data_IF_852636208664
#
_entry.id   IF_852636208664
#
_cell.length_a   1.000
_cell.length_b   1.000
_cell.length_c   1.000
_cell.angle_alpha   90.00
_cell.angle_beta   90.00
_cell.angle_gamma   90.00
#
_symmetry.space_group_name_H-M   'P 1'
#
loop_
_entity.id
_entity.type
_entity.pdbx_description
1 polymer ?
#
# COMPACT_ATOMS: atom_id res chain seq x y z
N UNK A 1 4.91 -10.24 -35.23
CA UNK A 1 6.24 -9.24 -35.23
C UNK A 1 7.03 -9.80 -37.21
N UNK A 2 7.55 -8.64 -37.29
CA UNK A 2 8.10 -8.85 -38.74
C UNK A 2 9.64 -10.33 -38.23
N UNK A 3 9.34 -10.92 -39.31
CA UNK A 3 10.84 -11.88 -39.13
C UNK A 3 12.23 -11.70 -38.78
N UNK A 4 12.25 -10.26 -39.37
CA UNK A 4 13.75 -9.27 -38.31
C UNK A 4 13.86 -9.26 -37.29
N UNK A 5 13.02 -8.58 -36.41
CA UNK A 5 12.89 -8.52 -35.26
C UNK A 5 12.71 -10.04 -34.78
N UNK A 6 12.07 -10.89 -34.95
CA UNK A 6 11.89 -12.10 -34.18
C UNK A 6 13.58 -12.59 -34.39
N UNK A 7 13.95 -12.74 -35.51
CA UNK A 7 15.09 -12.83 -35.58
C UNK A 7 16.27 -12.48 -34.62
N UNK A 8 16.13 -11.20 -34.42
CA UNK A 8 16.83 -10.68 -33.63
C UNK A 8 17.00 -10.47 -31.84
N UNK A 9 15.45 -10.79 -31.53
CA UNK A 9 15.11 -10.88 -30.10
C UNK A 9 15.17 -12.56 -29.84
N UNK A 10 15.39 -13.28 -30.95
CA UNK A 10 15.95 -15.12 -30.42
C UNK A 10 17.29 -15.15 -30.17
N UNK A 11 18.53 -14.21 -30.51
CA UNK A 11 19.17 -14.27 -30.78
C UNK A 11 20.34 -13.94 -29.30
N UNK A 12 21.58 -14.90 -29.42
CA UNK A 12 21.92 -15.37 -28.47
C UNK A 12 22.86 -14.18 -27.80
N UNK A 13 22.95 -13.17 -28.88
CA UNK A 13 23.99 -12.07 -27.96
C UNK A 13 22.77 -10.74 -27.65
N UNK A 14 23.54 -10.36 -26.66
CA UNK A 14 22.27 -9.45 -25.88
C UNK A 14 22.50 -7.91 -26.99
N UNK A 15 23.38 -7.67 -27.31
CA UNK A 15 23.75 -6.55 -28.16
C UNK A 15 22.61 -6.31 -29.66
N UNK A 16 22.29 -7.79 -29.97
CA UNK A 16 21.71 -8.03 -31.10
C UNK A 16 20.09 -8.06 -30.82
N UNK A 17 19.75 -9.05 -29.48
CA UNK A 17 18.37 -8.74 -28.50
C UNK A 17 17.83 -7.05 -28.98
N UNK A 18 18.65 -6.30 -27.98
CA UNK A 18 18.76 -4.94 -27.95
C UNK A 18 18.23 -4.32 -29.44
N UNK A 19 19.03 -4.07 -30.53
CA UNK A 19 18.41 -3.55 -31.62
C UNK A 19 17.34 -3.81 -32.09
N UNK A 20 17.00 -5.59 -31.87
CA UNK A 20 15.36 -5.80 -32.29
C UNK A 20 14.54 -5.48 -31.46
N UNK A 21 14.99 -5.25 -30.13
CA UNK A 21 14.22 -4.58 -29.13
C UNK A 21 13.76 -3.33 -29.25
N UNK A 22 14.38 -2.39 -30.21
CA UNK A 22 14.49 -0.56 -30.32
C UNK A 22 13.71 -0.46 -31.89
N UNK A 23 13.91 -1.79 -32.81
CA UNK A 23 13.17 -1.64 -33.96
C UNK A 23 11.70 -1.85 -33.64
N UNK A 24 11.52 -2.83 -32.56
CA UNK A 24 9.90 -3.48 -31.76
C UNK A 24 9.10 -2.08 -31.33
N UNK A 25 10.29 -1.24 -30.52
CA UNK A 25 9.80 0.12 -30.37
C UNK A 25 8.98 1.09 -30.74
N UNK A 26 10.06 0.79 -31.93
CA UNK A 26 9.51 1.69 -33.34
C UNK A 26 8.31 1.50 -34.09
N UNK A 27 8.30 0.23 -34.26
CA UNK A 27 7.00 -0.61 -34.91
C UNK A 27 5.40 -0.50 -34.13
N UNK A 28 5.76 0.00 -32.95
CA UNK A 28 5.14 -0.25 -31.65
C UNK A 28 4.39 0.91 -31.54
N UNK A 29 5.21 2.31 -31.58
CA UNK A 29 4.83 3.42 -31.86
C UNK A 29 4.28 4.08 -33.15
N UNK A 30 4.52 3.42 -34.19
CA UNK A 30 3.72 3.91 -35.44
C UNK A 30 2.75 3.19 -35.36
N UNK A 31 2.25 1.75 -35.06
CA UNK A 31 1.06 1.22 -34.70
C UNK A 31 0.23 2.23 -33.70
N UNK A 32 0.51 2.76 -32.45
CA UNK A 32 0.12 3.59 -31.77
C UNK A 32 -1.02 4.73 -32.55
N UNK A 33 -0.01 5.50 -33.62
CA UNK A 33 -0.12 6.77 -34.06
C UNK A 33 -1.40 6.23 -35.18
N UNK A 34 -0.86 5.45 -35.92
CA UNK A 34 -1.76 4.72 -36.70
C UNK A 34 -3.31 4.28 -36.22
N UNK A 35 -3.54 4.10 -34.41
CA UNK A 35 -4.45 3.26 -33.94
C UNK A 35 -4.74 1.78 -33.80
N UNK A 36 -3.79 1.08 -34.79
CA UNK A 36 -3.94 -0.15 -35.15
C UNK A 36 -3.86 -1.27 -33.69
N UNK A 37 -4.71 -1.52 -33.00
CA UNK A 37 -4.93 -2.00 -31.41
C UNK A 37 -4.35 -3.45 -31.89
N UNK A 38 -5.31 -3.90 -32.22
CA UNK A 38 -5.21 -5.53 -32.62
C UNK A 38 -4.20 -5.26 -33.03
N UNK A 39 -3.41 -5.23 -33.93
CA UNK A 39 -1.45 -5.46 -34.51
C UNK A 39 -1.04 -5.28 -33.00
N UNK A 40 -0.76 -3.97 -32.12
CA UNK A 40 -0.21 -4.40 -30.81
C UNK A 40 -0.51 -5.94 -29.90
N UNK A 41 -1.73 -5.94 -29.68
CA UNK A 41 -2.59 -6.81 -29.12
C UNK A 41 -1.69 -8.29 -29.64
N UNK A 42 -1.77 -8.49 -30.80
CA UNK A 42 -1.51 -9.88 -31.52
C UNK A 42 0.20 -9.98 -31.52
N UNK A 43 0.80 -8.67 -31.36
CA UNK A 43 2.40 -8.90 -30.72
C UNK A 43 2.85 -8.83 -29.96
N UNK A 44 1.87 -8.41 -28.46
CA UNK A 44 2.17 -8.99 -27.47
C UNK A 44 1.65 -10.07 -27.09
N UNK A 45 0.61 -10.88 -27.28
CA UNK A 45 0.37 -12.18 -27.75
C UNK A 45 1.09 -13.11 -27.84
N UNK A 46 2.13 -12.49 -29.62
CA UNK A 46 3.23 -13.46 -29.56
C UNK A 46 4.52 -13.64 -28.49
N UNK A 47 5.27 -11.93 -28.28
CA UNK A 47 6.14 -12.10 -27.11
C UNK A 47 5.62 -12.58 -26.15
N UNK A 48 4.52 -12.93 -25.20
CA UNK A 48 4.15 -13.52 -23.94
C UNK A 48 4.13 -15.04 -24.53
N UNK A 49 3.47 -15.84 -25.37
CA UNK A 49 2.99 -16.95 -25.76
C UNK A 49 4.34 -18.03 -26.27
N UNK A 50 5.34 -16.97 -27.18
CA UNK A 50 5.83 -17.98 -28.34
C UNK A 50 7.10 -17.72 -27.52
N UNK A 51 7.92 -16.85 -26.77
CA UNK A 51 8.81 -16.05 -26.00
C UNK A 51 8.91 -16.24 -24.39
N UNK A 52 7.96 -15.39 -23.60
CA UNK A 52 8.21 -15.59 -22.35
C UNK A 52 7.82 -16.69 -21.36
N UNK A 53 6.56 -17.52 -21.95
CA UNK A 53 6.32 -19.16 -21.56
C UNK A 53 7.39 -20.17 -22.20
N UNK A 54 8.18 -19.90 -23.48
CA UNK A 54 8.85 -20.97 -23.80
C UNK A 54 9.87 -21.38 -23.07
N UNK A 55 9.33 -22.49 -22.03
CA UNK A 55 10.07 -23.33 -21.09
C UNK A 55 11.32 -23.97 -21.35
N UNK A 56 11.38 -24.40 -22.45
CA UNK A 56 12.53 -24.93 -23.25
C UNK A 56 13.34 -24.26 -24.13
N UNK A 57 13.53 -22.91 -23.85
CA UNK A 57 14.10 -21.75 -24.98
C UNK A 57 14.67 -20.97 -23.98
N UNK A 58 15.59 -20.47 -23.32
CA UNK A 58 16.47 -19.80 -22.58
C UNK A 58 16.68 -18.27 -23.14
N UNK A 59 16.95 -18.52 -24.37
CA UNK A 59 17.27 -17.28 -25.17
C UNK A 59 16.39 -16.38 -25.58
N UNK A 60 15.09 -17.31 -26.21
CA UNK A 60 13.68 -16.82 -26.42
C UNK A 60 12.92 -16.56 -25.12
N UNK A 61 13.36 -16.80 -23.98
CA UNK A 61 12.74 -16.29 -23.03
C UNK A 61 13.19 -14.66 -22.42
N UNK A 62 14.37 -14.51 -22.57
CA UNK A 62 15.47 -13.12 -23.04
C UNK A 62 15.03 -12.52 -23.74
N UNK A 63 15.04 -12.49 -25.21
CA UNK A 63 14.03 -11.80 -26.21
C UNK A 63 13.00 -11.55 -25.93
N UNK A 64 11.95 -12.41 -25.28
CA UNK A 64 10.61 -12.14 -24.72
C UNK A 64 10.74 -11.07 -23.98
N UNK A 65 11.12 -11.12 -22.14
CA UNK A 65 11.54 -10.33 -21.86
C UNK A 65 12.24 -8.76 -22.31
N UNK A 66 12.77 -8.82 -22.62
CA UNK A 66 13.62 -7.81 -23.18
C UNK A 66 12.35 -6.80 -24.67
N UNK A 67 11.79 -7.76 -25.51
CA UNK A 67 10.64 -7.19 -26.18
C UNK A 67 9.21 -6.63 -25.15
N UNK A 68 9.17 -7.32 -24.52
CA UNK A 68 7.71 -6.84 -22.99
C UNK A 68 8.06 -5.29 -22.70
N UNK A 69 9.93 -5.35 -22.22
CA UNK A 69 10.07 -4.17 -22.01
C UNK A 69 10.13 -3.14 -23.07
N UNK A 70 10.84 -2.78 -23.96
CA UNK A 70 10.29 -2.59 -25.45
C UNK A 70 9.28 -2.19 -25.84
N UNK A 71 7.89 -2.69 -25.57
CA UNK A 71 6.41 -3.12 -26.07
C UNK A 71 5.93 -2.12 -24.70
N UNK A 72 6.12 -2.15 -23.42
CA UNK A 72 6.11 -1.22 -22.43
C UNK A 72 6.33 0.21 -22.73
N UNK A 73 7.65 0.28 -22.57
CA UNK A 73 8.37 1.74 -23.17
C UNK A 73 7.40 2.57 -24.57
N UNK A 74 7.24 2.01 -25.28
CA UNK A 74 6.71 2.34 -27.05
C UNK A 74 5.18 2.76 -26.44
N UNK A 75 4.59 1.60 -25.35
CA UNK A 75 2.83 1.92 -25.25
C UNK A 75 2.72 3.21 -24.23
N UNK A 76 3.72 3.32 -23.17
CA UNK A 76 3.80 4.53 -22.71
C UNK A 76 2.17 4.94 -21.88
N UNK A 77 1.21 5.87 -22.15
CA UNK A 77 0.28 5.69 -21.13
C UNK A 77 -0.98 4.74 -21.69
N UNK A 78 -0.95 4.39 -22.93
CA UNK A 78 -1.45 3.00 -22.50
C UNK A 78 -1.32 1.84 -22.60
N UNK A 79 -0.25 1.63 -22.10
CA UNK A 79 0.54 0.45 -21.06
C UNK A 79 -0.51 -0.09 -20.43
N UNK A 80 -1.41 0.91 -19.47
CA UNK A 80 -2.23 0.16 -18.69
C UNK A 80 -3.18 -0.94 -19.50
N UNK A 81 -3.58 -0.83 -20.07
CA UNK A 81 -4.84 -1.91 -20.80
C UNK A 81 -3.75 -3.42 -20.85
N UNK A 82 -2.64 -3.30 -21.60
CA UNK A 82 -1.91 -4.46 -21.44
C UNK A 82 -1.22 -5.26 -20.27
N UNK A 83 -1.03 -4.55 -19.25
CA UNK A 83 -0.36 -5.04 -18.12
C UNK A 83 -0.70 -6.42 -17.66
N UNK A 84 -2.43 -6.41 -17.50
CA UNK A 84 -3.18 -8.27 -17.47
C UNK A 84 -2.43 -9.45 -18.32
N UNK A 85 -2.12 -8.94 -19.38
CA UNK A 85 -1.39 -9.77 -20.72
C UNK A 85 0.30 -9.75 -20.07
N UNK A 86 0.83 -9.09 -19.93
CA UNK A 86 2.43 -8.09 -19.38
C UNK A 86 3.09 -9.03 -18.54
N UNK A 87 2.05 -8.81 -17.41
CA UNK A 87 2.34 -8.82 -15.97
C UNK A 87 3.13 -10.44 -16.01
N UNK A 88 2.26 -10.87 -16.11
CA UNK A 88 2.15 -12.49 -15.41
C UNK A 88 3.53 -13.59 -16.36
N UNK A 89 3.62 -12.82 -17.52
CA UNK A 89 4.49 -13.88 -18.05
C UNK A 89 6.01 -13.66 -17.41
N UNK A 90 5.89 -12.30 -16.96
CA UNK A 90 7.60 -11.70 -16.58
C UNK A 90 7.37 -12.21 -15.17
N UNK A 91 6.36 -12.31 -14.08
CA UNK A 91 6.28 -13.11 -12.63
C UNK A 91 6.96 -14.35 -12.93
N UNK A 92 6.64 -15.71 -13.98
CA UNK A 92 6.67 -16.63 -14.23
C UNK A 92 8.62 -16.77 -14.50
N UNK A 93 8.70 -15.96 -15.06
CA UNK A 93 10.03 -15.78 -15.10
C UNK A 93 11.56 -15.65 -14.03
N UNK A 94 10.60 -15.21 -13.20
CA UNK A 94 11.26 -14.87 -11.86
C UNK A 94 11.79 -16.26 -10.90
N UNK A 95 11.23 -16.69 -11.36
CA UNK A 95 11.64 -18.18 -10.39
C UNK A 95 12.00 -19.14 -11.78
N UNK A 96 12.48 -19.24 -12.40
CA UNK A 96 13.10 -19.75 -14.11
C UNK A 96 14.54 -20.59 -13.02
N UNK A 97 15.05 -21.53 -13.54
CA UNK A 97 15.69 -22.30 -13.68
C UNK A 97 17.59 -21.41 -13.85
N UNK A 98 17.18 -20.54 -15.61
CA UNK A 98 18.59 -19.83 -15.88
C UNK A 98 18.31 -18.76 -15.04
N UNK A 99 19.65 -18.46 -14.20
CA UNK A 99 19.52 -16.95 -13.42
C UNK A 99 19.64 -15.64 -14.40
N UNK A 100 20.08 -15.98 -15.68
CA UNK A 100 20.18 -14.51 -16.33
C UNK A 100 18.82 -14.51 -16.85
N UNK A 101 17.73 -15.40 -16.98
CA UNK A 101 16.19 -15.10 -17.43
C UNK A 101 15.90 -14.40 -16.33
N UNK A 102 16.23 -14.94 -14.75
CA UNK A 102 15.66 -14.44 -13.49
C UNK A 102 16.30 -12.55 -13.43
N UNK A 103 17.43 -12.85 -14.01
CA UNK A 103 17.90 -10.91 -14.28
C UNK A 103 16.98 -10.21 -15.11
N UNK A 104 17.13 -10.85 -16.30
CA UNK A 104 16.51 -10.00 -16.96
C UNK A 104 15.14 -10.11 -16.90
N UNK A 105 14.10 -10.77 -16.40
CA UNK A 105 13.02 -10.42 -15.69
C UNK A 105 12.74 -9.25 -14.82
N UNK A 106 14.15 -9.61 -14.27
CA UNK A 106 14.33 -7.92 -12.72
C UNK A 106 14.13 -6.70 -13.67
N UNK A 107 15.26 -6.77 -14.56
CA UNK A 107 15.10 -5.87 -15.61
C UNK A 107 14.28 -5.25 -16.13
N UNK A 108 13.30 -5.95 -16.92
CA UNK A 108 12.02 -6.11 -17.76
C UNK A 108 11.00 -5.42 -16.65
N UNK A 109 10.61 -6.21 -15.83
CA UNK A 109 9.62 -5.47 -14.59
C UNK A 109 10.16 -4.56 -13.95
N UNK A 110 11.54 -4.09 -13.70
CA UNK A 110 11.86 -2.67 -13.40
C UNK A 110 11.39 -1.30 -14.58
N UNK A 111 11.62 -1.96 -16.07
CA UNK A 111 11.30 -0.87 -16.83
C UNK A 111 10.41 -0.54 -16.94
N UNK A 112 8.95 -1.85 -17.15
CA UNK A 112 7.51 -1.99 -16.82
C UNK A 112 7.27 -0.73 -15.84
N UNK A 113 7.44 -1.42 -14.77
CA UNK A 113 6.81 -0.67 -13.39
C UNK A 113 7.12 1.07 -13.79
N UNK A 114 8.48 1.18 -13.98
CA UNK A 114 8.91 2.94 -14.19
C UNK A 114 7.89 3.42 -15.28
N UNK A 115 7.58 2.60 -16.48
CA UNK A 115 6.11 3.07 -17.41
C UNK A 115 4.83 3.11 -16.80
N UNK A 116 4.64 2.02 -16.31
CA UNK A 116 2.83 1.79 -15.41
C UNK A 116 3.02 2.83 -13.81
N UNK A 117 3.94 3.15 -13.54
CA UNK A 117 3.58 3.81 -12.01
C UNK A 117 2.66 3.31 -11.17
N UNK A 118 1.97 4.19 -10.81
CA UNK A 118 1.02 3.85 -10.59
C UNK A 118 -0.13 2.08 -10.49
N UNK A 119 -0.39 2.38 -11.80
CA UNK A 119 -0.90 1.30 -12.35
C UNK A 119 -0.66 -0.19 -12.08
N UNK A 120 1.21 0.04 -11.77
CA UNK A 120 1.30 -1.47 -11.57
C UNK A 120 1.18 -2.10 -9.97
N UNK A 121 0.39 -1.45 -9.34
CA UNK A 121 0.02 -1.98 -7.62
C UNK A 121 -1.15 -2.92 -7.72
N UNK A 122 -1.95 -3.16 -8.57
CA UNK A 122 -2.87 -4.17 -8.84
C UNK A 122 -2.13 -5.55 -8.41
N UNK A 123 -1.31 -5.56 -9.15
CA UNK A 123 0.08 -6.56 -9.06
C UNK A 123 0.86 -6.65 -7.85
N UNK A 124 0.84 -5.80 -6.87
CA UNK A 124 1.59 -5.71 -6.07
C UNK A 124 1.88 -6.51 -4.91
N UNK A 125 1.37 -7.39 -4.77
CA UNK A 125 0.99 -8.85 -3.79
C UNK A 125 1.81 -9.79 -4.59
N UNK A 126 1.88 -9.98 -5.87
CA UNK A 126 2.50 -10.58 -6.31
C UNK A 126 3.89 -10.50 -6.89
N UNK A 127 4.20 -9.36 -6.86
CA UNK A 127 5.33 -8.58 -7.30
C UNK A 127 6.53 -8.59 -6.11
N UNK A 128 5.56 -8.24 -4.62
CA UNK A 128 6.03 -8.34 -3.48
C UNK A 128 6.52 -9.76 -3.49
N UNK A 129 5.67 -10.50 -3.34
CA UNK A 129 6.11 -12.44 -3.39
C UNK A 129 7.24 -12.58 -4.02
N UNK A 130 7.69 -11.59 -4.94
CA UNK A 130 8.43 -12.60 -5.81
C UNK A 130 9.61 -11.85 -5.78
N UNK A 131 9.95 -10.00 -5.05
CA UNK A 131 10.66 -10.07 -4.17
C UNK A 131 11.26 -10.72 -3.41
N UNK A 132 10.44 -11.05 -2.37
CA UNK A 132 10.81 -12.07 -0.87
C UNK A 132 11.68 -13.39 -1.57
N UNK A 133 11.29 -13.65 -2.34
CA UNK A 133 12.30 -15.10 -3.05
C UNK A 133 13.49 -14.71 -3.40
N UNK A 134 13.28 -13.57 -4.56
CA UNK A 134 15.07 -12.87 -5.30
C UNK A 134 15.52 -12.16 -4.50
N UNK A 135 15.15 -11.31 -3.44
CA UNK A 135 16.29 -11.22 -2.48
C UNK A 135 16.83 -12.03 -1.98
N UNK A 136 16.70 -13.72 -1.91
CA UNK A 136 17.30 -14.72 -1.43
C UNK A 136 18.13 -15.59 -2.37
N UNK A 137 18.49 -15.20 -3.85
CA UNK A 137 18.38 -15.58 -4.73
C UNK A 137 19.72 -16.42 -4.37
N UNK A 138 20.32 -16.92 -5.66
CA UNK A 138 21.82 -17.90 -5.50
C UNK A 138 22.76 -16.98 -6.09
N UNK A 139 22.10 -16.08 -7.32
CA UNK A 139 23.42 -15.44 -8.01
C UNK A 139 23.01 -13.94 -7.80
N UNK A 140 24.00 -13.20 -7.39
CA UNK A 140 24.65 -11.73 -7.03
C UNK A 140 23.80 -10.65 -8.00
N UNK A 141 23.96 -11.05 -9.52
CA UNK A 141 22.91 -9.99 -10.44
C UNK A 141 21.69 -10.00 -10.08
N UNK A 142 21.28 -11.33 -9.88
CA UNK A 142 20.21 -11.50 -9.66
C UNK A 142 18.99 -10.28 -8.23
N UNK A 143 20.19 -10.48 -7.46
CA UNK A 143 19.98 -9.71 -6.17
C UNK A 143 19.74 -8.79 -6.30
N UNK A 144 21.32 -8.08 -7.09
CA UNK A 144 21.08 -6.56 -7.61
C UNK A 144 19.83 -6.12 -8.78
N UNK A 145 19.54 -6.87 -9.20
CA UNK A 145 18.13 -6.62 -10.42
C UNK A 145 16.62 -6.65 -9.05
N UNK A 146 17.10 -7.15 -8.49
CA UNK A 146 15.95 -6.87 -7.63
C UNK A 146 15.57 -6.49 -6.28
N UNK A 147 16.85 -5.95 -6.09
CA UNK A 147 17.24 -4.79 -5.13
C UNK A 147 16.84 -3.37 -6.13
N UNK A 148 16.90 -3.01 -7.28
CA UNK A 148 16.61 -2.21 -7.97
C UNK A 148 15.53 -1.97 -8.30
N UNK A 149 14.56 -3.07 -8.82
CA UNK A 149 12.89 -3.19 -8.45
C UNK A 149 12.77 -2.87 -7.17
N UNK A 150 12.98 -3.35 -6.33
CA UNK A 150 12.22 -3.37 -4.93
C UNK A 150 12.01 -2.01 -4.77
N UNK A 151 13.51 -1.10 -4.83
CA UNK A 151 13.32 0.39 -4.02
C UNK A 151 12.32 1.04 -5.17
N UNK A 152 12.14 0.77 -6.48
CA UNK A 152 11.00 1.51 -7.71
C UNK A 152 10.07 1.23 -6.86
N UNK A 153 9.89 -0.35 -6.45
CA UNK A 153 8.10 -0.46 -5.81
C UNK A 153 7.70 0.22 -4.82
N UNK A 154 8.71 0.39 -4.39
CA UNK A 154 8.67 1.27 -2.89
C UNK A 154 8.50 3.00 -3.09
N UNK A 155 9.27 3.49 -3.87
CA UNK A 155 8.93 4.85 -4.53
C UNK A 155 7.05 4.78 -5.12
N UNK A 156 6.89 3.76 -5.75
CA UNK A 156 5.78 3.93 -6.69
C UNK A 156 4.67 3.75 -5.09
N UNK A 157 4.79 2.97 -4.10
CA UNK A 157 4.15 2.88 -3.24
C UNK A 157 3.89 3.73 -2.43
N UNK A 158 5.06 4.58 -1.77
CA UNK A 158 5.07 5.39 -1.14
C UNK A 158 4.53 6.88 -1.97
N UNK A 159 4.48 6.93 -3.66
CA UNK A 159 3.59 8.00 -4.01
C UNK A 159 2.43 8.03 -3.62
N UNK A 160 1.37 6.48 -4.21
CA UNK A 160 0.45 6.51 -4.85
C UNK A 160 -0.27 5.50 -4.05
N UNK A 161 0.03 4.56 -2.70
CA UNK A 161 -0.98 3.91 -2.37
C UNK A 161 -1.90 3.86 -1.84
N UNK A 162 -1.75 5.42 -1.39
CA UNK A 162 -3.36 5.47 -0.47
C UNK A 162 -4.21 6.31 -1.41
N UNK A 163 -3.81 6.92 -2.71
CA UNK A 163 -5.02 8.01 -3.21
C UNK A 163 -5.07 7.40 -4.64
N UNK A 164 -3.89 6.55 -5.52
CA UNK A 164 -4.08 5.80 -7.14
C UNK A 164 -4.76 5.25 -6.82
N UNK A 165 -6.14 5.70 -7.92
CA UNK A 165 -7.07 4.27 -8.63
C UNK A 165 -6.91 4.18 -9.80
N UNK A 166 -6.80 2.87 -10.27
CA UNK A 166 -6.21 2.49 -11.75
C UNK A 166 -7.46 2.28 -12.39
N UNK A 167 -7.42 2.68 -13.55
CA UNK A 167 -7.72 2.63 -15.05
C UNK A 167 -8.61 1.42 -15.13
N UNK A 168 -7.75 -0.07 -14.66
CA UNK A 168 -7.93 -1.36 -14.60
C UNK A 168 -9.36 -1.63 -13.39
N UNK A 169 -9.41 -0.67 -12.60
CA UNK A 169 -10.13 -0.83 -11.41
C UNK A 169 -11.83 -0.05 -11.74
N UNK A 170 -11.62 0.45 -12.53
CA UNK A 170 -12.96 1.33 -12.90
C UNK A 170 -14.12 0.44 -13.46
N UNK A 171 -15.37 1.01 -13.24
CA UNK A 171 -16.28 -0.10 -13.24
C UNK A 171 -16.87 0.34 -14.95
N UNK A 172 -16.96 -0.74 -16.38
CA UNK A 172 -17.07 -0.05 -17.29
C UNK A 172 -17.71 0.36 -18.11
N UNK A 173 -18.92 1.07 -17.03
CA UNK A 173 -19.96 1.71 -17.31
C UNK A 173 -18.97 3.54 -17.50
N UNK A 174 -17.76 3.34 -17.04
CA UNK A 174 -17.18 5.13 -16.86
C UNK A 174 -16.31 4.96 -17.77
N UNK A 175 -15.47 3.66 -18.41
CA UNK A 175 -14.81 3.75 -19.34
C UNK A 175 -15.28 4.38 -20.62
N UNK A 176 -16.56 4.74 -21.04
CA UNK A 176 -17.17 4.65 -22.25
C UNK A 176 -17.21 6.49 -22.51
N UNK A 177 -17.28 7.09 -21.15
CA UNK A 177 -17.91 8.52 -21.40
C UNK A 177 -16.67 9.76 -20.93
N UNK A 178 -16.33 10.60 -22.39
CA UNK A 178 -14.71 11.06 -22.82
C UNK A 178 -15.21 12.20 -21.19
N UNK A 179 -16.07 12.60 -20.59
CA UNK A 179 -16.26 13.51 -19.82
C UNK A 179 -15.64 12.96 -18.33
N UNK A 180 -14.40 13.27 -18.10
CA UNK A 180 -13.89 13.28 -16.63
C UNK A 180 -14.68 14.23 -15.86
N UNK A 181 -14.56 15.27 -15.81
CA UNK A 181 -15.12 16.82 -15.52
C UNK A 181 -16.57 16.28 -14.31
N UNK A 182 -17.31 15.71 -14.84
CA UNK A 182 -18.95 16.22 -13.95
C UNK A 182 -19.49 14.85 -13.15
N UNK A 183 -18.28 14.07 -12.70
CA UNK A 183 -19.01 12.80 -11.17
C UNK A 183 -18.85 13.35 -10.12
N UNK A 184 -19.72 12.82 -9.69
CA UNK A 184 -19.99 13.38 -7.86
C UNK A 184 -18.72 12.87 -7.45
N UNK A 185 -18.10 14.09 -6.46
CA UNK A 185 -17.06 13.67 -5.98
C UNK A 185 -17.47 12.68 -4.15
N UNK A 186 -18.55 11.37 -4.42
CA UNK A 186 -19.04 10.90 -3.68
C UNK A 186 -18.56 9.17 -4.12
N UNK A 187 -18.26 8.79 -5.17
CA UNK A 187 -17.36 7.90 -5.63
C UNK A 187 -16.72 7.07 -5.05
N UNK A 188 -16.76 6.01 -4.22
CA UNK A 188 -16.19 5.16 -3.10
C UNK A 188 -15.24 4.16 -4.00
N UNK A 189 -14.23 4.96 -4.87
CA UNK A 189 -13.57 4.06 -5.49
C UNK A 189 -12.35 3.81 -5.24
N UNK A 190 -12.31 2.30 -5.02
CA UNK A 190 -11.09 1.30 -4.80
C UNK A 190 -9.98 1.93 -5.14
N UNK A 191 -8.94 2.09 -4.29
CA UNK A 191 -7.51 2.43 -4.95
C UNK A 191 -7.03 0.90 -5.28
N UNK A 192 -5.81 1.37 -5.93
CA UNK A 192 -5.19 0.69 -7.15
C UNK A 192 -4.11 -0.96 -6.10
N UNK A 193 -3.85 0.24 -4.66
CA UNK A 193 -3.46 -0.98 -3.69
C UNK A 193 -4.39 -0.97 -2.53
N UNK A 194 -4.18 -2.21 -2.41
CA UNK A 194 -5.50 -2.44 -1.39
C UNK A 194 -4.53 -3.68 -0.16
N UNK A 195 -4.67 -2.58 1.24
CA UNK A 195 -3.97 -2.79 2.10
C UNK A 195 -4.70 -3.90 2.92
N UNK A 196 -6.36 -4.04 2.61
CA UNK A 196 -6.44 -5.61 3.06
C UNK A 196 -6.28 -7.00 2.67
N UNK A 197 -6.12 -6.63 0.88
CA UNK A 197 -6.00 -7.80 0.26
C UNK A 197 -3.83 -8.12 0.15
N UNK A 198 -3.64 -7.19 0.74
CA UNK A 198 -2.39 -7.33 1.02
C UNK A 198 -1.45 -7.81 2.64
N UNK A 199 -2.66 -7.99 3.76
CA UNK A 199 -2.83 -8.15 4.89
C UNK A 199 -2.59 -9.58 4.93
N UNK A 200 -3.35 -10.58 4.36
CA UNK A 200 -3.30 -11.79 4.48
C UNK A 200 -2.04 -12.98 3.68
N UNK A 201 -1.04 -12.11 2.68
CA UNK A 201 0.22 -12.41 2.40
C UNK A 201 1.44 -11.87 3.31
N UNK A 202 1.05 -10.97 3.58
CA UNK A 202 2.25 -10.35 4.86
C UNK A 202 2.33 -11.18 6.23
N UNK A 203 1.50 -12.27 6.65
CA UNK A 203 1.10 -12.33 8.01
C UNK A 203 1.48 -14.02 7.51
N UNK A 204 1.54 -14.51 6.40
CA UNK A 204 2.20 -15.85 6.17
C UNK A 204 3.53 -15.54 6.01
N UNK A 205 3.84 -14.73 5.05
CA UNK A 205 5.42 -14.20 4.91
C UNK A 205 6.18 -14.04 6.21
N UNK A 206 5.69 -13.26 7.44
CA UNK A 206 6.43 -12.68 8.84
C UNK A 206 6.69 -13.86 9.34
N UNK A 207 6.62 -15.22 8.91
CA UNK A 207 7.31 -15.95 9.76
C UNK A 207 8.46 -17.02 9.01
N UNK A 208 8.83 -16.38 7.95
CA UNK A 208 10.43 -16.83 7.28
C UNK A 208 11.26 -16.98 7.85
N UNK A 209 12.37 -17.93 7.57
CA UNK A 209 13.45 -17.93 8.42
C UNK A 209 15.01 -17.38 7.93
N UNK A 210 15.09 -16.89 6.64
CA UNK A 210 15.93 -16.31 6.16
C UNK A 210 16.00 -14.64 7.00
N UNK A 211 17.27 -14.59 7.36
CA UNK A 211 17.78 -12.70 7.76
C UNK A 211 17.25 -12.08 7.17
N UNK A 212 17.68 -12.12 5.37
CA UNK A 212 17.93 -11.58 4.51
C UNK A 212 16.41 -11.24 4.47
N UNK A 213 15.21 -12.08 4.44
CA UNK A 213 14.10 -12.16 3.83
C UNK A 213 13.30 -11.09 5.13
N UNK A 214 13.76 -11.50 6.35
CA UNK A 214 12.93 -10.81 8.16
C UNK A 214 13.53 -9.17 7.45
N UNK A 215 14.68 -8.88 7.08
CA UNK A 215 15.08 -7.52 6.84
C UNK A 215 14.41 -6.57 5.64
N UNK A 216 14.11 -7.38 4.41
CA UNK A 216 12.77 -6.96 3.45
C UNK A 216 12.31 -7.13 4.32
N UNK A 217 11.30 -7.87 4.95
CA UNK A 217 9.82 -7.63 5.35
C UNK A 217 9.81 -6.59 6.32
N UNK A 218 10.47 -5.92 7.47
CA UNK A 218 10.37 -5.09 7.90
C UNK A 218 11.28 -3.74 7.31
N UNK A 219 11.45 -3.87 6.15
CA UNK A 219 11.91 -2.79 5.58
C UNK A 219 10.40 -2.14 5.01
N UNK A 220 9.64 -3.18 4.29
CA UNK A 220 8.27 -2.70 3.55
C UNK A 220 7.14 -2.90 4.60
N UNK A 221 7.73 -3.21 6.07
CA UNK A 221 6.28 -2.64 7.39
C UNK A 221 6.55 -1.05 7.27
N UNK A 222 7.68 -0.86 7.61
CA UNK A 222 8.37 0.79 8.13
C UNK A 222 8.00 1.74 6.78
N UNK A 223 7.81 1.05 5.16
CA UNK A 223 7.23 2.02 4.54
C UNK A 223 6.18 2.29 4.52
N UNK A 224 4.93 0.58 4.99
CA UNK A 224 3.94 1.12 4.25
C UNK A 224 3.22 1.36 6.39
N UNK A 225 3.61 1.71 7.56
CA UNK A 225 3.85 2.33 8.34
C UNK A 225 3.83 3.96 8.00
N UNK A 226 4.87 4.15 7.38
CA UNK A 226 5.36 5.91 6.90
C UNK A 226 4.24 6.42 6.02
N UNK A 227 3.34 5.78 5.04
CA UNK A 227 2.50 6.48 4.19
C UNK A 227 1.13 6.83 5.05
N UNK A 228 0.94 7.91 5.31
CA UNK A 228 -0.39 8.61 5.33
C UNK A 228 -1.51 7.93 4.71
N UNK A 229 -2.23 8.14 5.88
CA UNK A 229 -3.77 7.33 5.45
C UNK A 229 -3.64 5.82 5.06
N UNK A 230 -3.23 5.20 5.06
CA UNK A 230 -2.89 3.77 4.96
C UNK A 230 -3.16 2.99 6.10
N UNK A 231 -2.86 3.54 7.05
CA UNK A 231 -3.87 3.14 8.60
C UNK A 231 -2.87 1.63 8.73
N UNK A 232 -1.62 1.48 8.42
CA UNK A 232 -1.12 0.32 8.95
C UNK A 232 -1.66 -0.93 9.81
N UNK A 233 -1.39 0.52 11.52
CA UNK A 233 -1.48 -0.09 12.65
C UNK A 233 -3.14 -0.96 13.47
N UNK A 234 -3.96 -0.59 12.16
CA UNK A 234 -5.29 -1.55 12.58
C UNK A 234 -5.07 -2.71 11.96
N UNK A 235 -3.71 -2.75 11.19
CA UNK A 235 -4.16 -4.14 11.07
C UNK A 235 -2.67 -5.12 11.76
N UNK A 236 -1.95 -4.25 12.85
CA UNK A 236 -1.04 -4.98 13.63
C UNK A 236 -0.61 -6.34 14.43
N UNK A 237 -2.24 -6.05 15.05
CA UNK A 237 -2.05 -7.84 15.60
C UNK A 237 -2.02 -8.74 14.76
N UNK A 238 -2.60 -8.85 13.35
CA UNK A 238 -2.47 -9.85 12.45
C UNK A 238 -0.96 -10.15 12.00
N UNK A 239 0.13 -8.93 11.95
CA UNK A 239 1.75 -9.73 12.05
C UNK A 239 2.63 -9.52 12.92
N UNK A 240 1.85 -8.57 14.30
CA UNK A 240 2.68 -8.38 15.61
C UNK A 240 3.95 -9.35 16.21
N UNK A 241 2.98 -10.67 16.16
CA UNK A 241 3.87 -12.06 16.90
C UNK A 241 5.15 -12.63 15.56
N UNK A 242 4.96 -12.14 14.44
CA UNK A 242 6.08 -12.32 14.06
C UNK A 242 7.09 -11.00 13.80
N UNK A 243 6.63 -10.05 14.03
CA UNK A 243 7.86 -9.26 14.41
C UNK A 243 8.38 -9.36 15.90
N UNK A 244 7.60 -10.23 16.90
CA UNK A 244 7.99 -10.25 18.18
C UNK A 244 9.58 -11.44 17.54
N UNK A 245 9.05 -12.67 17.18
CA UNK A 245 10.11 -13.05 17.14
C UNK A 245 11.56 -12.74 16.33
N UNK A 246 11.47 -11.79 15.40
CA UNK A 246 12.12 -10.95 14.41
C UNK A 246 13.25 -10.44 16.04
N UNK A 247 12.44 -9.42 16.93
CA UNK A 247 13.80 -9.27 18.01
C UNK A 247 14.09 -10.27 18.56
N UNK A 248 13.99 -10.95 18.67
CA UNK A 248 14.91 -12.38 18.87
C UNK A 248 15.98 -13.19 17.80
N UNK A 249 16.15 -12.31 16.15
CA UNK A 249 16.57 -12.87 15.37
C UNK A 249 18.21 -13.01 15.40
N UNK A 250 19.23 -14.13 15.51
CA UNK A 250 20.34 -14.18 15.56
C UNK A 250 21.11 -12.80 14.75
N UNK A 251 20.62 -12.58 13.75
CA UNK A 251 21.44 -11.10 13.09
C UNK A 251 20.89 -9.98 13.55
N UNK A 252 21.76 -9.21 13.96
CA UNK A 252 21.88 -7.84 14.74
C UNK A 252 21.07 -6.84 14.04
N UNK A 253 20.94 -7.02 12.64
CA UNK A 253 20.69 -6.00 11.85
C UNK A 253 18.91 -5.97 11.96
N UNK A 254 18.28 -7.20 11.66
CA UNK A 254 17.51 -7.99 12.03
C UNK A 254 16.49 -7.16 13.10
N UNK A 255 17.08 -7.47 14.18
CA UNK A 255 16.68 -7.14 15.61
C UNK A 255 16.81 -5.72 15.57
N UNK A 256 17.50 -5.24 15.61
CA UNK A 256 17.42 -2.94 15.34
C UNK A 256 16.67 -2.50 14.57
N UNK A 257 16.33 -3.41 12.98
CA UNK A 257 15.50 -2.80 12.11
C UNK A 257 14.21 -3.15 12.88
N UNK A 258 14.22 -4.14 13.26
CA UNK A 258 12.34 -4.47 14.07
C UNK A 258 12.30 -3.68 15.23
N UNK A 259 13.01 -3.36 16.14
CA UNK A 259 13.00 -2.71 17.37
C UNK A 259 12.53 -1.29 16.72
N UNK A 260 13.18 -0.67 15.75
CA UNK A 260 12.79 0.51 15.37
C UNK A 260 11.17 0.33 14.40
N UNK A 261 11.08 -0.54 14.06
CA UNK A 261 9.35 -0.48 13.43
C UNK A 261 8.55 -0.60 14.74
N UNK A 262 8.68 -1.72 15.49
CA UNK A 262 7.73 -1.52 16.29
C UNK A 262 7.66 -0.17 17.47
N UNK A 263 8.95 0.77 17.46
CA UNK A 263 8.57 1.97 18.38
C UNK A 263 8.23 3.16 17.57
N UNK A 264 7.91 3.06 15.86
CA UNK A 264 6.94 3.58 15.11
C UNK A 264 5.67 3.68 15.66
N UNK A 265 5.45 2.32 15.39
CA UNK A 265 4.21 1.98 15.86
C UNK A 265 3.48 2.29 17.66
N UNK A 266 4.27 1.85 18.51
CA UNK A 266 4.10 2.78 19.80
C UNK A 266 4.06 4.17 20.05
N UNK A 267 4.42 5.00 18.86
CA UNK A 267 4.62 6.21 18.77
C UNK A 267 3.61 6.69 18.20
N UNK A 268 3.10 5.69 17.01
CA UNK A 268 1.63 6.18 16.21
C UNK A 268 0.18 6.08 17.24
N UNK A 269 0.28 4.73 17.86
CA UNK A 269 -0.43 4.42 19.06
C UNK A 269 -0.50 5.30 19.71
N UNK A 270 0.50 5.74 20.93
CA UNK A 270 0.30 7.02 21.47
C UNK A 270 -0.30 7.93 21.03
N UNK A 271 -0.24 8.60 19.63
CA UNK A 271 -0.59 9.86 19.14
C UNK A 271 -1.90 10.04 19.02
N UNK A 272 -2.70 8.88 17.94
CA UNK A 272 -3.53 7.80 18.15
C UNK A 272 -4.50 8.52 19.74
N UNK A 273 -4.41 7.63 20.63
CA UNK A 273 -4.68 7.59 21.71
C UNK A 273 -5.23 9.25 22.40
N UNK A 274 -3.90 9.82 22.33
CA UNK A 274 -4.34 11.53 22.94
C UNK A 274 -5.16 12.24 21.58
N UNK A 275 -5.23 11.69 20.58
CA UNK A 275 -6.26 12.69 19.24
C UNK A 275 -7.74 11.87 20.13
N UNK A 276 -7.50 10.73 20.11
CA UNK A 276 -9.65 10.33 20.54
C UNK A 276 -9.36 10.95 22.26
N UNK A 277 -8.50 11.03 23.12
CA UNK A 277 -8.74 11.75 24.22
C UNK A 277 -9.08 13.03 24.02
N UNK A 278 -8.39 14.08 23.42
CA UNK A 278 -8.82 15.54 22.76
C UNK A 278 -10.06 15.83 22.90
N UNK A 279 -10.80 14.78 21.80
CA UNK A 279 -11.89 14.67 20.85
C UNK A 279 -12.85 14.87 22.08
N UNK A 280 -12.88 13.28 22.80
CA UNK A 280 -13.48 12.66 23.82
C UNK A 280 -14.37 14.39 25.40
N UNK A 281 -12.33 15.10 25.83
CA UNK A 281 -12.65 15.97 26.18
C UNK A 281 -13.88 17.11 26.16
N UNK A 282 -13.19 17.30 24.47
CA UNK A 282 -13.86 18.68 23.84
C UNK A 282 -15.04 18.34 23.59
N UNK A 283 -16.00 17.05 23.83
CA UNK A 283 -16.82 16.56 23.51
C UNK A 283 -18.47 17.01 24.81
N UNK A 284 -16.79 16.44 26.17
CA UNK A 284 -17.75 16.77 27.69
C UNK A 284 -17.75 17.80 27.73
N UNK A 285 -16.84 18.80 27.66
CA UNK A 285 -16.97 19.85 27.81
C UNK A 285 -17.84 20.85 27.18
N UNK A 286 -17.83 20.67 26.08
CA UNK A 286 -19.33 21.56 25.29
C UNK A 286 -20.74 20.74 25.68
N UNK A 287 -21.17 19.69 26.22
CA UNK A 287 -21.89 18.90 26.77
C UNK A 287 -22.40 19.45 28.09
N UNK A 288 -21.30 19.56 29.54
CA UNK A 288 -21.50 20.25 30.34
C UNK A 288 -21.86 21.39 30.48
N UNK A 289 -21.10 22.35 29.20
CA UNK A 289 -21.66 23.83 28.88
C UNK A 289 -23.11 23.93 28.30
N UNK A 290 -23.61 23.14 27.07
CA UNK A 290 -25.00 22.74 26.79
C UNK A 290 -25.82 22.57 28.14
N UNK A 291 -25.51 21.96 28.90
CA UNK A 291 -26.07 21.34 30.23
C UNK A 291 -26.49 22.58 31.27
N UNK A 292 -25.60 23.55 31.62
CA UNK A 292 -25.11 24.75 32.17
C UNK A 292 -26.27 25.63 31.66
N UNK A 293 -26.20 26.10 30.17
CA UNK A 293 -26.56 27.03 29.58
C UNK A 293 -28.44 26.75 30.07
N UNK A 294 -28.70 25.18 29.55
CA UNK A 294 -30.37 25.13 30.33
C UNK A 294 -30.76 24.71 31.73
N UNK A 295 -29.90 24.51 32.45
CA UNK A 295 -30.50 25.05 33.97
C UNK A 295 -30.18 26.59 34.15
N UNK A 296 -29.43 27.03 33.29
CA UNK A 296 -29.75 28.89 33.58
C UNK A 296 -30.48 29.16 33.05
N UNK A 297 -31.04 28.68 31.67
CA UNK A 297 -32.39 29.44 31.31
C UNK A 297 -33.86 28.96 31.83
N UNK A 298 -33.70 27.29 32.52
CA UNK A 298 -34.61 27.13 33.52
C UNK A 298 -34.81 28.00 34.43
N UNK A 299 -33.87 28.25 35.22
CA UNK A 299 -34.05 29.23 36.52
C UNK A 299 -34.06 30.87 36.35
N UNK A 300 -34.74 31.06 34.99
CA UNK A 300 -35.36 32.56 34.69
C UNK A 300 -36.84 32.48 34.31
N UNK A 301 -38.02 31.52 34.80
CA UNK A 301 -38.99 31.77 33.95
C UNK A 301 -39.93 31.83 35.44
N UNK A 302 -39.38 31.96 36.75
CA UNK A 302 -40.32 31.99 37.73
C UNK A 302 -39.90 33.65 39.15
N UNK A 303 -39.90 34.78 37.89
CA UNK A 303 -40.40 35.71 38.65
C UNK A 303 -41.47 36.60 37.76
N UNK A 304 -42.69 36.95 37.94
CA UNK A 304 -43.85 37.64 37.29
C UNK A 304 -43.65 38.75 37.21
N UNK A 305 -44.25 39.60 36.49
CA UNK A 305 -44.73 41.29 36.58
C UNK A 305 -43.72 42.36 36.73
N UNK A 306 -44.16 43.28 35.97
CA UNK A 306 -43.62 44.81 35.75
C UNK A 306 -43.63 45.73 34.59
N UNK A 307 -44.50 45.76 34.02
CA UNK A 307 -45.16 46.38 33.20
C UNK A 307 -43.69 47.83 32.45
N UNK A 308 -43.10 48.14 31.23
CA UNK A 308 -42.81 48.79 30.74
C UNK A 308 -42.51 48.75 29.06
N UNK A 309 -42.50 49.39 28.07
CA UNK A 309 -42.34 49.52 26.48
C UNK A 309 -41.05 50.41 26.77
N UNK A 310 -40.34 49.48 25.51
CA UNK A 310 -39.57 50.57 24.70
C UNK A 310 -39.06 49.25 23.64
N UNK A 311 -39.60 49.64 22.27
CA UNK A 311 -39.30 48.90 20.81
C UNK A 311 -37.38 48.97 20.82
N UNK A 312 -36.86 47.87 20.84
CA UNK A 312 -36.09 47.71 19.32
C UNK A 312 -35.80 46.84 18.75
N UNK A 313 -35.92 46.53 17.41
CA UNK A 313 -36.14 45.16 16.69
C UNK A 313 -34.57 45.00 15.89
N UNK A 314 -34.45 43.78 15.56
CA UNK A 314 -33.19 42.93 15.29
C UNK A 314 -32.13 42.96 15.92
N UNK A 315 -31.53 41.48 15.98
CA UNK A 315 -31.43 40.57 14.92
C UNK A 315 -31.32 38.81 15.83
N UNK A 316 -32.10 38.12 14.91
CA UNK A 316 -31.63 36.76 15.11
C UNK A 316 -30.12 36.75 14.85
N UNK A 317 -29.24 36.78 16.39
CA UNK A 317 -28.39 35.45 16.16
C UNK A 317 -28.80 34.21 16.15
N UNK A 318 -28.90 33.98 15.00
CA UNK A 318 -28.89 32.47 14.39
C UNK A 318 -27.39 31.67 14.30
N UNK A 319 -27.04 31.74 15.54
CA UNK A 319 -25.56 31.42 15.44
C UNK A 319 -25.98 29.97 14.99
N UNK A 320 -25.85 29.77 13.54
CA UNK A 320 -25.74 28.53 12.86
C UNK A 320 -24.50 27.95 13.62
N UNK A 321 -25.21 26.90 14.27
CA UNK A 321 -24.12 25.32 15.02
C UNK A 321 -23.36 25.25 13.43
N UNK A 322 -22.03 26.01 13.21
CA UNK A 322 -21.23 25.70 12.51
C UNK A 322 -20.81 23.70 12.97
N UNK A 323 -21.87 23.07 12.74
CA UNK A 323 -21.06 21.86 12.87
C UNK A 323 -19.90 21.71 12.20
N UNK A 324 -19.20 22.12 11.62
CA UNK A 324 -17.57 21.45 11.03
C UNK A 324 -16.72 21.40 12.20
N UNK A 325 -17.12 20.16 12.99
CA UNK A 325 -16.26 19.61 13.74
C UNK A 325 -14.57 19.53 12.69
N UNK A 326 -14.02 20.30 12.81
CA UNK A 326 -12.91 20.65 12.37
C UNK A 326 -11.94 19.13 11.91
N UNK A 327 -12.09 18.12 11.19
CA UNK A 327 -11.94 16.73 11.00
C UNK A 327 -10.52 16.58 11.24
N UNK A 328 -10.18 15.72 12.42
CA UNK A 328 -8.28 15.49 12.94
C UNK A 328 -8.21 14.35 12.05
N UNK A 329 -6.81 14.46 10.98
CA UNK A 329 -6.08 13.41 10.90
C UNK A 329 -6.07 12.07 11.79
N UNK A 330 -6.38 10.87 11.46
CA UNK A 330 -6.33 10.14 12.63
C UNK A 330 -7.70 9.44 13.81
N UNK A 331 -8.80 10.17 13.75
CA UNK A 331 -9.46 10.27 14.58
C UNK A 331 -10.80 8.84 14.52
N UNK A 332 -10.63 8.39 13.34
CA UNK A 332 -11.24 7.61 13.21
C UNK A 332 -10.60 5.81 12.81
N UNK A 333 -9.39 5.79 13.08
CA UNK A 333 -8.23 4.89 12.91
C UNK A 333 -8.65 3.75 14.35
N UNK A 334 -8.77 2.95 13.95
CA UNK A 334 -9.42 1.75 14.70
C UNK A 334 -8.58 1.08 15.64
N UNK A 335 -7.91 0.92 16.80
CA UNK A 335 -6.38 -0.14 17.02
C UNK A 335 -6.91 -1.24 18.03
N UNK A 336 -6.59 -2.24 17.53
CA UNK A 336 -7.52 -3.50 18.36
C UNK A 336 -6.63 -3.70 19.86
N UNK A 337 -6.76 -2.50 20.52
CA UNK A 337 -5.66 -3.38 21.56
C UNK A 337 -6.03 -3.99 22.64
N UNK A 338 -6.92 -5.09 22.72
CA UNK A 338 -7.32 -6.59 23.14
C UNK A 338 -6.66 -7.07 22.32
N UNK A 339 -6.57 -7.58 21.14
CA UNK A 339 -5.48 -8.80 20.40
C UNK A 339 -4.54 -8.13 20.98
N UNK A 340 -3.58 -7.10 20.59
CA UNK A 340 -2.39 -6.16 20.81
C UNK A 340 -1.78 -6.72 22.18
N UNK A 341 -2.57 -6.80 23.61
CA UNK A 341 -2.50 -7.07 24.64
C UNK A 341 -2.50 -8.76 24.33
N UNK A 342 -3.34 -9.15 23.86
CA UNK A 342 -3.29 -10.77 24.07
C UNK A 342 -1.85 -11.73 23.65
N UNK A 343 -1.48 -10.80 22.40
CA UNK A 343 -0.32 -11.29 22.00
C UNK A 343 0.82 -10.69 22.82
N UNK A 344 0.95 -9.64 23.14
CA UNK A 344 2.17 -9.07 24.33
C UNK A 344 2.48 -10.70 25.57
N UNK A 345 0.94 -10.37 25.88
CA UNK A 345 0.77 -11.45 27.33
C UNK A 345 1.62 -12.64 27.14
N UNK A 346 1.01 -13.77 25.74
CA UNK A 346 1.73 -14.57 24.88
C UNK A 346 3.20 -14.29 25.05
N UNK A 347 3.57 -13.73 24.38
CA UNK A 347 5.11 -13.67 23.88
C UNK A 347 5.98 -13.09 25.66
N UNK A 348 5.54 -12.53 26.76
CA UNK A 348 5.99 -12.70 27.76
C UNK A 348 6.25 -13.89 28.75
N UNK A 349 4.84 -14.62 28.79
CA UNK A 349 5.18 -16.07 29.46
C UNK A 349 6.39 -16.87 29.01
N UNK A 350 6.59 -16.42 27.55
CA UNK A 350 7.86 -17.45 27.24
C UNK A 350 9.14 -16.97 27.68
N UNK A 351 10.24 -18.05 27.73
CA UNK A 351 11.72 -17.67 28.33
C UNK A 351 12.28 -16.55 28.01
N UNK A 352 11.80 -15.33 27.25
CA UNK A 352 12.80 -14.36 26.41
C UNK A 352 12.29 -13.18 27.09
N UNK A 353 12.87 -12.84 28.57
CA UNK A 353 12.48 -11.80 28.89
C UNK A 353 14.40 -10.83 29.06
N UNK A 354 13.77 -9.79 28.21
CA UNK A 354 14.00 -8.46 28.19
C UNK A 354 13.34 -7.99 27.19
N UNK A 355 13.20 -8.08 25.94
CA UNK A 355 12.99 -7.14 24.78
C UNK A 355 11.45 -6.88 24.53
N UNK A 356 10.64 -7.60 24.97
CA UNK A 356 9.33 -7.77 25.29
C UNK A 356 8.47 -6.45 26.33
N UNK A 357 9.19 -6.78 27.18
CA UNK A 357 8.71 -6.32 28.67
C UNK A 357 8.28 -4.30 28.93
N UNK A 358 9.67 -4.08 27.78
CA UNK A 358 9.40 -2.18 27.94
C UNK A 358 8.61 -2.46 26.23
N UNK A 359 8.05 -2.79 25.86
CA UNK A 359 7.27 -2.18 24.34
C UNK A 359 5.53 -2.69 25.30
N UNK A 360 5.87 -3.85 25.89
CA UNK A 360 4.33 -4.40 26.95
C UNK A 360 4.38 -3.22 28.34
N UNK A 361 4.65 -2.98 28.58
CA UNK A 361 4.97 -1.96 29.89
C UNK A 361 4.34 -0.42 29.25
N UNK A 362 4.87 -0.37 27.87
CA UNK A 362 4.78 0.89 27.08
C UNK A 362 2.96 0.54 26.46
N UNK A 363 2.66 -0.13 26.30
CA UNK A 363 1.37 -0.30 25.85
C UNK A 363 0.23 -0.45 26.84
N UNK A 364 0.40 -1.62 27.89
CA UNK A 364 0.03 -1.66 28.98
C UNK A 364 -0.94 0.11 29.70
N UNK A 365 0.49 0.88 29.93
CA UNK A 365 0.32 1.71 30.19
C UNK A 365 -0.59 2.90 29.37
N UNK A 366 -0.61 2.61 28.33
CA UNK A 366 -1.39 3.54 27.34
C UNK A 366 -3.05 3.18 27.27
N UNK A 367 -3.44 1.52 27.23
CA UNK A 367 -3.84 0.43 27.32
C UNK A 367 -5.07 1.20 29.15
N UNK A 368 -4.41 1.39 29.94
CA UNK A 368 -5.15 1.52 31.23
C UNK A 368 -5.64 3.14 31.08
N UNK A 369 -4.25 3.77 30.83
CA UNK A 369 -4.91 5.46 30.88
C UNK A 369 -6.60 5.89 30.14
N UNK A 370 -6.78 4.54 28.99
CA UNK A 370 -7.94 4.65 28.13
C UNK A 370 -8.99 4.11 29.14
N UNK A 371 -8.71 3.06 29.75
CA UNK A 371 -9.84 2.23 30.94
C UNK A 371 -9.94 3.38 31.73
N UNK A 372 -9.05 3.80 32.72
CA UNK A 372 -9.36 4.70 33.75
C UNK A 372 -10.21 6.13 33.43
N UNK A 373 -10.63 6.14 32.30
CA UNK A 373 -11.44 7.32 31.77
C UNK A 373 -13.22 7.37 31.64
N UNK A 374 -13.65 6.06 31.74
CA UNK A 374 -15.21 5.41 31.93
C UNK A 374 -15.09 5.57 30.00
N UNK A 375 -14.50 4.67 29.04
CA UNK A 375 -15.22 4.38 27.92
C UNK A 375 -15.79 3.04 28.32
N UNK A 376 -17.34 3.16 28.03
CA UNK A 376 -17.91 1.72 28.23
C UNK A 376 -17.44 0.56 27.08
N UNK A 377 -16.96 -0.84 27.90
CA UNK A 377 -17.33 -1.64 26.61
C UNK A 377 -18.58 -1.48 25.97
N UNK A 378 -18.12 -1.57 24.72
CA UNK A 378 -19.20 -2.49 23.95
C UNK A 378 -18.84 -3.22 24.01
N UNK A 379 -19.69 -4.87 24.41
CA UNK A 379 -19.76 -5.50 24.93
C UNK A 379 -19.98 -6.93 23.84
N UNK A 380 -19.13 -7.79 24.03
CA UNK A 380 -18.71 -9.36 23.85
C UNK A 380 -19.14 -9.47 22.19
#
# INVERSE_FOLDING_TARGET
MDPGIQRALNDKLYDKRKVGALELEQVIRDLLTLKEFDKIKKIIKQLCNEYAYAIHQPHSRNGGLIGLAAAAIALGPELARYLDEIVPPVLACFTDQDARVRYYACESMYNIAKVAKGEVLPYFNDIFDALCKLGADSELSVKNGAELLDRLIKDIVSESAATYVSVLNLPEEIQEEEDRDSYDESLDLTTAFSLARFIPLLQERIYVINPFTRNFLVGWITLLDSIPDLELVTYLPEFLGGLFRFLSDPSRDVRVATQGALERFLCEIRRLSRIKKGIEESRKSRDDTKKKKQESEKSVDSVQEGDNNNDDITEGDDRELSSDDDWVPGQDVLVNYKEILEILTANLDSSLGNPYEVIFKKLLTIHRREYSLGIPSMDC
#
